data_IF_245177197479
#
_entry.id   IF_245177197479
#
_cell.length_a   1.000
_cell.length_b   1.000
_cell.length_c   1.000
_cell.angle_alpha   90.00
_cell.angle_beta   90.00
_cell.angle_gamma   90.00
#
_symmetry.space_group_name_H-M   'P 1'
#
loop_
_entity.id
_entity.type
_entity.pdbx_description
1 polymer ?
#
# COMPACT_ATOMS: atom_id res chain seq x y z
N UNK A 1 -7.42 -14.43 75.85
CA UNK A 1 -8.48 -13.72 75.14
C UNK A 1 -7.71 -12.42 74.19
N UNK A 2 -7.15 -11.30 75.39
CA UNK A 2 -6.71 -9.66 74.67
C UNK A 2 -5.22 -10.21 73.23
N UNK A 3 -4.79 -11.21 73.52
CA UNK A 3 -3.34 -11.43 72.65
C UNK A 3 -4.19 -12.27 70.95
N UNK A 4 -5.18 -12.90 71.08
CA UNK A 4 -6.22 -13.03 69.73
C UNK A 4 -6.24 -12.13 69.31
N UNK A 5 -7.42 -10.99 69.82
CA UNK A 5 -7.88 -10.29 68.85
C UNK A 5 -6.70 -8.82 68.74
N UNK A 6 -5.96 -8.63 69.64
CA UNK A 6 -4.91 -7.85 68.63
C UNK A 6 -4.01 -8.25 67.51
N UNK A 7 -4.24 -9.99 67.68
CA UNK A 7 -3.68 -10.38 66.20
C UNK A 7 -4.37 -10.15 65.34
N UNK A 8 -5.65 -10.23 65.52
CA UNK A 8 -6.87 -10.26 64.20
C UNK A 8 -6.62 -8.70 63.74
N UNK A 9 -6.44 -8.07 65.03
CA UNK A 9 -6.48 -6.33 64.51
C UNK A 9 -5.56 -5.97 62.99
N UNK A 10 -4.06 -6.92 63.43
CA UNK A 10 -2.97 -6.62 63.05
C UNK A 10 -3.60 -6.80 61.38
N UNK A 11 -4.03 -8.29 61.90
CA UNK A 11 -4.02 -8.89 60.32
C UNK A 11 -5.01 -8.17 59.22
N UNK A 12 -5.98 -7.77 59.73
CA UNK A 12 -7.05 -6.68 59.37
C UNK A 12 -6.56 -5.63 58.78
N UNK A 13 -5.59 -5.00 59.46
CA UNK A 13 -5.17 -3.79 58.83
C UNK A 13 -4.03 -3.82 58.07
N UNK A 14 -2.69 -4.89 57.87
CA UNK A 14 -2.08 -5.45 57.21
C UNK A 14 -3.51 -5.80 55.70
N UNK A 15 -4.44 -6.72 55.92
CA UNK A 15 -4.81 -6.61 54.73
C UNK A 15 -5.79 -5.43 54.16
N UNK A 16 -5.91 -4.22 54.67
CA UNK A 16 -6.16 -3.37 54.31
C UNK A 16 -5.28 -2.81 53.56
N UNK A 17 -3.56 -2.91 54.41
CA UNK A 17 -2.92 -1.95 53.58
C UNK A 17 -2.43 -2.27 52.38
N UNK A 18 -2.58 -4.06 52.15
CA UNK A 18 -2.63 -4.68 50.80
C UNK A 18 -3.23 -4.41 49.32
N UNK A 19 -4.14 -3.95 49.92
CA UNK A 19 -5.61 -3.57 49.16
C UNK A 19 -5.50 -2.11 48.72
N UNK A 20 -4.93 -0.91 49.60
CA UNK A 20 -4.83 0.27 49.41
C UNK A 20 -3.35 0.27 48.03
N UNK A 21 -2.73 -0.84 47.55
CA UNK A 21 -1.88 -0.70 46.62
C UNK A 21 -2.23 -1.06 45.04
N UNK A 22 -2.01 -0.42 44.17
CA UNK A 22 -2.82 -0.57 42.84
C UNK A 22 -1.25 -0.43 41.87
N UNK A 23 -1.14 -1.61 41.13
CA UNK A 23 -0.01 -1.55 40.19
C UNK A 23 -1.00 -1.18 38.96
N UNK A 24 -0.38 0.02 37.86
CA UNK A 24 -0.86 0.24 36.86
C UNK A 24 -0.20 -0.46 35.80
N UNK A 25 -0.81 -1.26 34.93
CA UNK A 25 0.76 -2.33 33.86
C UNK A 25 0.71 -0.96 32.66
N UNK A 26 1.91 -1.47 32.23
CA UNK A 26 2.14 -0.61 30.91
C UNK A 26 1.09 -0.30 29.88
N UNK A 27 1.12 1.15 29.15
CA UNK A 27 0.21 1.13 27.91
C UNK A 27 -1.51 1.35 28.36
N UNK A 28 -1.69 1.61 30.05
CA UNK A 28 -2.98 1.51 30.39
C UNK A 28 -2.87 2.97 31.91
N UNK A 29 -4.32 3.20 31.29
CA UNK A 29 -4.19 4.46 32.42
C UNK A 29 -5.39 4.23 33.04
N UNK A 30 -5.99 5.01 34.46
CA UNK A 30 -6.69 4.37 35.12
C UNK A 30 -7.60 5.51 35.89
N UNK A 31 -8.88 5.80 35.54
CA UNK A 31 -9.71 7.23 36.07
C UNK A 31 -9.95 6.25 37.21
N UNK A 32 -9.27 7.42 38.69
CA UNK A 32 -10.25 7.33 39.91
C UNK A 32 -11.41 8.32 40.18
N UNK A 33 -12.00 8.05 41.07
CA UNK A 33 -13.23 8.89 41.37
C UNK A 33 -13.05 8.30 43.40
N UNK A 34 -12.92 9.64 43.47
CA UNK A 34 -13.08 9.59 44.83
C UNK A 34 -14.40 10.34 45.46
N UNK A 35 -15.53 9.65 46.02
CA UNK A 35 -17.31 9.53 46.28
C UNK A 35 -17.90 10.44 45.06
N UNK A 36 -16.99 9.98 44.01
CA UNK A 36 -18.10 9.83 42.70
C UNK A 36 -17.43 11.21 42.33
N UNK A 37 -16.67 12.03 42.47
CA UNK A 37 -16.00 13.32 41.91
C UNK A 37 -14.98 12.56 41.46
N UNK A 38 -14.19 13.10 40.00
CA UNK A 38 -13.18 13.51 39.42
C UNK A 38 -11.90 13.43 40.80
N UNK A 39 -10.81 12.20 40.81
CA UNK A 39 -9.61 12.92 41.57
C UNK A 39 -8.28 12.99 40.23
N UNK A 40 -7.91 11.86 40.07
CA UNK A 40 -6.36 11.93 39.40
C UNK A 40 -7.08 10.77 38.22
N UNK A 41 -6.25 11.02 37.30
CA UNK A 41 -5.31 9.70 36.27
C UNK A 41 -4.49 9.25 36.59
N UNK A 42 -4.03 7.69 37.12
CA UNK A 42 -3.06 7.12 37.65
C UNK A 42 -2.26 6.45 35.95
N UNK A 43 -1.51 6.78 35.87
CA UNK A 43 -0.51 6.21 34.83
C UNK A 43 0.22 5.07 35.41
N UNK A 44 0.94 4.30 34.22
CA UNK A 44 1.73 3.22 34.68
C UNK A 44 2.75 3.49 36.22
N UNK A 45 2.30 2.00 37.16
CA UNK A 45 3.51 2.81 38.16
C UNK A 45 2.09 2.02 39.07
N UNK A 46 3.00 2.19 40.28
CA UNK A 46 2.70 1.75 41.98
C UNK A 46 2.16 3.39 42.30
N UNK A 47 0.54 3.38 42.21
CA UNK A 47 -0.51 4.05 42.98
C UNK A 47 -1.07 3.76 44.50
N UNK A 48 -1.41 4.78 45.20
CA UNK A 48 -2.02 4.12 46.53
C UNK A 48 -3.38 4.59 46.70
N UNK A 49 -4.27 3.18 46.94
CA UNK A 49 -5.76 3.98 46.68
C UNK A 49 -6.31 3.95 48.35
N UNK A 50 -6.85 4.42 48.33
CA UNK A 50 -7.94 4.72 49.66
C UNK A 50 -9.20 4.16 49.51
N UNK A 51 -9.05 2.44 50.19
CA UNK A 51 -10.03 1.98 50.69
C UNK A 51 -11.45 2.36 51.12
N UNK A 52 -12.55 2.05 50.18
CA UNK A 52 -13.86 2.48 50.63
C UNK A 52 -14.50 3.92 49.84
N UNK A 53 -13.16 4.70 49.44
CA UNK A 53 -13.52 6.09 49.49
C UNK A 53 -13.20 6.12 47.77
N UNK A 54 -12.08 5.97 47.45
CA UNK A 54 -11.51 5.79 46.09
C UNK A 54 -12.50 4.55 45.46
N UNK A 55 -12.55 4.96 44.05
CA UNK A 55 -13.00 3.77 43.55
C UNK A 55 -12.70 4.15 41.95
N UNK A 56 -11.83 2.85 41.24
CA UNK A 56 -11.39 3.12 39.42
C UNK A 56 -12.84 3.21 38.60
N UNK A 57 -13.13 4.37 38.37
CA UNK A 57 -14.24 4.31 37.36
C UNK A 57 -14.48 3.73 36.20
N UNK A 58 -12.91 3.93 35.47
CA UNK A 58 -12.74 3.47 33.99
C UNK A 58 -11.18 3.04 33.81
N UNK A 59 -10.50 1.93 33.22
CA UNK A 59 -9.60 1.51 32.51
C UNK A 59 -9.92 1.70 31.26
N UNK A 60 -8.83 2.06 31.05
CA UNK A 60 -8.51 2.77 29.47
C UNK A 60 -7.04 2.10 29.10
N UNK A 61 -7.31 1.59 27.97
CA UNK A 61 -6.01 1.39 27.12
C UNK A 61 -5.56 2.52 25.95
N UNK A 62 -4.15 2.73 26.35
CA UNK A 62 -3.89 3.38 25.74
C UNK A 62 -2.65 3.17 23.94
N UNK A 63 -2.93 1.89 24.33
CA UNK A 63 -2.30 1.29 22.82
C UNK A 63 -3.79 1.53 21.67
N UNK A 64 -3.17 1.48 20.26
CA UNK A 64 -3.84 1.73 19.23
C UNK A 64 -5.13 0.80 19.33
N UNK A 65 -6.53 0.70 18.90
CA UNK A 65 -7.40 0.27 19.02
C UNK A 65 -7.93 -0.33 17.66
N UNK A 66 -8.19 -1.01 16.89
CA UNK A 66 -9.00 -1.09 15.71
C UNK A 66 -10.55 -1.56 15.91
N UNK A 67 -11.39 -0.95 15.32
CA UNK A 67 -12.73 -1.50 15.57
C UNK A 67 -13.14 -1.63 13.31
N UNK A 68 -14.11 -2.62 13.58
CA UNK A 68 -14.85 -2.71 12.08
C UNK A 68 -15.76 -3.05 12.07
N UNK A 69 -16.69 -1.48 11.65
CA UNK A 69 -18.02 -1.29 11.46
C UNK A 69 -18.25 -1.89 10.53
N UNK A 70 -19.81 -2.44 10.70
CA UNK A 70 -20.78 -3.36 9.71
C UNK A 70 -21.49 -2.40 8.38
N UNK A 71 -21.40 -2.96 7.41
CA UNK A 71 -21.42 -2.40 6.69
C UNK A 71 -22.56 -1.53 6.51
N UNK A 72 -22.87 -0.15 6.06
CA UNK A 72 -23.76 1.31 5.79
C UNK A 72 -24.16 1.02 4.94
N UNK A 73 -25.42 1.53 4.65
CA UNK A 73 -26.06 1.86 3.68
C UNK A 73 -25.67 3.45 2.97
N UNK A 74 -25.06 3.68 1.91
CA UNK A 74 -24.72 4.73 1.38
C UNK A 74 -25.15 5.47 -0.10
N UNK A 75 -25.58 6.30 -0.56
CA UNK A 75 -26.05 6.90 -1.95
C UNK A 75 -25.21 7.98 -2.64
N UNK A 76 -24.93 7.39 -3.85
CA UNK A 76 -23.73 8.12 -4.57
C UNK A 76 -24.69 9.67 -5.04
N UNK A 77 -24.01 10.82 -5.63
CA UNK A 77 -24.61 12.01 -6.28
C UNK A 77 -24.90 11.38 -7.65
N UNK A 78 -24.93 10.23 -7.80
CA UNK A 78 -25.83 9.30 -9.15
C UNK A 78 -26.69 8.28 -8.89
N UNK A 79 -27.18 8.45 -7.79
CA UNK A 79 -28.33 7.96 -6.98
C UNK A 79 -28.30 6.54 -6.86
N UNK A 80 -27.26 5.60 -7.04
CA UNK A 80 -26.61 4.44 -6.59
C UNK A 80 -26.67 4.36 -5.35
N UNK A 81 -27.21 3.27 -4.62
CA UNK A 81 -27.64 2.43 -3.63
C UNK A 81 -26.06 1.52 -3.41
N UNK A 82 -25.96 1.80 -2.23
CA UNK A 82 -24.12 0.47 -1.87
C UNK A 82 -24.10 0.57 -0.35
N UNK A 83 -23.46 -0.61 -0.30
CA UNK A 83 -22.63 -1.11 0.99
C UNK A 83 -21.43 -0.72 1.45
N UNK A 84 -20.78 0.18 2.20
CA UNK A 84 -19.62 0.43 2.59
C UNK A 84 -18.93 -0.06 3.93
N UNK A 85 -18.19 -0.88 4.22
CA UNK A 85 -17.27 -1.22 5.62
C UNK A 85 -16.14 -0.59 5.81
N UNK A 86 -16.19 0.25 7.29
CA UNK A 86 -14.94 1.07 7.32
C UNK A 86 -14.46 0.40 8.16
N UNK A 87 -13.28 0.66 8.38
CA UNK A 87 -12.37 0.35 9.94
C UNK A 87 -11.74 1.20 9.97
N UNK A 88 -11.79 1.48 11.44
CA UNK A 88 -11.14 2.90 12.10
C UNK A 88 -9.70 2.37 13.18
N UNK A 89 -9.04 3.72 12.55
CA UNK A 89 -7.69 2.97 13.98
C UNK A 89 -8.02 4.16 14.75
N UNK A 90 -8.00 3.54 16.30
CA UNK A 90 -7.76 5.43 17.14
C UNK A 90 -6.91 4.79 18.66
N UNK A 91 -6.54 5.67 19.16
CA UNK A 91 -5.86 5.44 20.28
C UNK A 91 -6.80 6.69 21.36
N UNK A 92 -6.80 6.65 22.47
CA UNK A 92 -6.97 7.20 23.74
C UNK A 92 -5.69 8.46 24.26
N UNK A 93 -5.97 9.31 23.70
CA UNK A 93 -4.84 10.79 24.22
C UNK A 93 -5.28 11.48 25.88
N UNK A 94 -6.34 11.46 26.07
CA UNK A 94 -7.05 11.78 27.43
C UNK A 94 -7.55 10.45 27.60
N UNK A 95 -7.45 9.74 29.08
CA UNK A 95 -8.12 9.53 29.63
C UNK A 95 -9.39 9.41 30.16
N UNK A 96 -9.01 10.69 30.81
CA UNK A 96 -10.80 11.67 31.76
C UNK A 96 -11.54 11.86 30.48
N UNK A 97 -11.32 12.67 29.60
CA UNK A 97 -12.01 12.90 28.21
C UNK A 97 -12.88 11.98 28.14
N UNK A 98 -12.39 10.76 27.75
CA UNK A 98 -12.67 9.66 27.10
C UNK A 98 -13.45 8.59 28.37
N UNK A 99 -13.84 9.09 29.64
CA UNK A 99 -14.27 8.73 30.94
C UNK A 99 -15.88 9.22 30.88
N UNK A 100 -15.24 10.27 30.82
CA UNK A 100 -16.73 11.33 30.55
C UNK A 100 -17.14 12.72 29.99
N UNK A 101 -16.42 12.00 28.75
CA UNK A 101 -17.04 13.00 27.67
C UNK A 101 -17.97 12.58 26.93
N UNK A 102 -18.27 11.29 26.86
CA UNK A 102 -19.47 10.57 26.35
C UNK A 102 -19.83 9.26 27.20
N UNK A 103 -20.86 8.92 27.10
CA UNK A 103 -20.95 7.79 27.52
C UNK A 103 -21.07 6.69 27.06
N UNK A 104 -20.93 6.30 25.60
CA UNK A 104 -20.64 5.13 24.67
C UNK A 104 -19.82 5.87 23.72
N UNK A 105 -18.28 6.04 23.83
CA UNK A 105 -17.63 6.30 22.44
C UNK A 105 -17.24 5.33 21.47
N UNK A 106 -17.76 4.03 21.52
CA UNK A 106 -17.51 3.38 20.35
C UNK A 106 -18.75 3.78 19.29
N UNK A 107 -19.85 3.43 20.34
CA UNK A 107 -21.07 4.21 18.91
C UNK A 107 -20.76 5.20 18.86
N UNK A 108 -20.95 5.99 19.34
CA UNK A 108 -20.92 7.85 19.02
C UNK A 108 -19.54 7.90 17.62
N UNK A 109 -18.68 6.84 17.61
CA UNK A 109 -17.35 6.86 16.83
C UNK A 109 -18.24 6.44 15.34
N UNK A 110 -19.23 5.08 15.82
CA UNK A 110 -19.53 4.32 14.53
C UNK A 110 -21.03 5.19 14.35
N UNK A 111 -21.53 6.33 14.71
CA UNK A 111 -23.12 7.17 14.25
C UNK A 111 -22.24 7.84 13.50
N UNK A 112 -20.83 8.50 13.77
CA UNK A 112 -20.09 9.35 13.37
C UNK A 112 -19.55 9.12 11.89
N UNK A 113 -19.00 7.86 12.03
CA UNK A 113 -18.26 7.31 10.36
C UNK A 113 -19.36 7.01 10.06
N UNK A 114 -20.34 6.58 9.97
CA UNK A 114 -21.34 6.37 9.19
C UNK A 114 -22.36 7.73 8.87
N UNK A 115 -22.18 8.38 9.13
CA UNK A 115 -23.15 9.86 8.99
C UNK A 115 -22.23 10.70 8.43
N UNK A 116 -20.29 10.46 8.50
CA UNK A 116 -19.81 11.59 7.53
C UNK A 116 -18.93 10.76 6.33
N UNK A 117 -19.45 9.17 6.70
CA UNK A 117 -19.39 8.58 5.13
C UNK A 117 -20.29 9.16 4.55
N UNK A 118 -21.55 8.93 4.43
CA UNK A 118 -22.57 9.55 4.05
C UNK A 118 -22.78 10.76 2.94
N UNK A 119 -22.07 11.65 3.96
CA UNK A 119 -21.67 13.09 3.49
C UNK A 119 -20.74 12.84 2.40
N UNK A 120 -19.88 12.39 2.78
CA UNK A 120 -18.52 12.35 1.40
C UNK A 120 -19.09 11.99 0.17
N UNK A 121 -19.43 10.39 0.40
CA UNK A 121 -20.15 9.78 -0.61
C UNK A 121 -21.17 10.37 -1.38
N UNK A 122 -22.01 10.99 -0.69
CA UNK A 122 -22.74 12.15 -1.26
C UNK A 122 -22.71 12.96 -2.35
N UNK A 123 -21.38 13.05 -2.38
CA UNK A 123 -20.81 14.51 -3.04
C UNK A 123 -19.90 13.72 -4.37
N UNK A 124 -19.98 12.54 -4.18
CA UNK A 124 -19.09 11.84 -5.37
C UNK A 124 -19.77 10.84 -6.20
N UNK A 125 -19.70 10.20 -7.51
CA UNK A 125 -20.31 9.79 -8.16
C UNK A 125 -19.34 8.11 -8.03
N UNK A 126 -20.31 6.73 -8.59
CA UNK A 126 -20.26 6.01 -8.38
C UNK A 126 -18.58 5.34 -8.71
N UNK A 127 -18.01 5.69 -9.78
CA UNK A 127 -16.82 5.57 -10.32
C UNK A 127 -15.57 6.65 -9.61
N UNK A 128 -16.24 7.50 -8.88
CA UNK A 128 -14.90 8.01 -8.09
C UNK A 128 -15.20 7.65 -6.72
N UNK A 129 -16.29 6.68 -6.15
CA UNK A 129 -15.97 6.23 -5.01
C UNK A 129 -15.01 5.20 -4.90
N UNK A 130 -15.22 4.25 -6.03
CA UNK A 130 -14.20 3.01 -6.39
C UNK A 130 -12.74 3.21 -6.42
N UNK A 131 -12.90 4.60 -7.38
CA UNK A 131 -11.27 4.79 -7.56
C UNK A 131 -10.40 5.71 -6.80
N UNK A 132 -11.02 6.59 -6.27
CA UNK A 132 -10.39 7.51 -5.04
C UNK A 132 -10.32 7.51 -3.56
N UNK A 133 -10.18 5.83 -3.22
CA UNK A 133 -10.27 5.29 -1.99
C UNK A 133 -9.49 6.47 -1.07
N UNK A 134 -8.05 6.59 -1.18
CA UNK A 134 -7.59 7.03 -0.46
C UNK A 134 -8.10 8.57 -0.31
N UNK A 135 -8.28 9.50 -1.02
CA UNK A 135 -9.41 11.20 -0.66
C UNK A 135 -10.35 10.93 0.05
N UNK A 136 -10.95 9.63 -0.02
CA UNK A 136 -12.16 9.19 0.98
C UNK A 136 -11.66 9.37 2.40
N UNK A 137 -10.59 8.22 2.18
CA UNK A 137 -9.68 7.91 3.68
C UNK A 137 -9.24 8.98 4.88
N UNK A 138 -8.32 9.78 3.62
CA UNK A 138 -8.16 10.81 4.12
C UNK A 138 -9.52 12.75 4.75
N UNK A 139 -10.28 12.49 4.10
CA UNK A 139 -11.58 13.47 4.41
C UNK A 139 -12.22 12.77 5.76
N UNK A 140 -12.53 11.42 5.68
CA UNK A 140 -13.13 10.89 7.13
C UNK A 140 -11.95 11.37 7.68
N UNK A 141 -10.67 10.40 7.95
CA UNK A 141 -9.78 10.73 9.14
C UNK A 141 -9.98 11.94 9.56
N UNK A 142 -9.83 12.96 8.34
CA UNK A 142 -9.87 14.73 8.85
C UNK A 142 -11.35 15.10 9.92
N UNK A 143 -12.74 14.59 9.84
CA UNK A 143 -12.96 14.83 10.05
C UNK A 143 -13.54 14.10 11.63
N UNK A 144 -13.51 12.63 11.41
CA UNK A 144 -13.30 12.14 12.63
C UNK A 144 -12.65 12.63 13.63
N UNK A 145 -11.37 12.72 13.29
CA UNK A 145 -10.09 13.62 14.43
C UNK A 145 -10.60 14.74 15.00
N UNK A 146 -11.08 15.77 14.20
CA UNK A 146 -11.60 16.82 14.83
C UNK A 146 -13.10 16.84 16.05
N UNK A 147 -13.88 15.83 15.37
CA UNK A 147 -14.95 15.46 16.08
C UNK A 147 -14.86 14.73 17.30
N UNK A 148 -13.82 13.78 17.50
CA UNK A 148 -13.49 12.67 18.25
C UNK A 148 -12.61 13.69 19.69
N UNK A 149 -12.01 14.66 18.61
CA UNK A 149 -11.04 15.59 19.96
C UNK A 149 -11.58 15.71 21.21
N UNK A 150 -12.97 16.63 21.17
CA UNK A 150 -13.27 16.60 22.80
C UNK A 150 -13.32 15.86 23.71
N UNK A 151 -13.68 14.31 22.70
CA UNK A 151 -13.90 12.89 24.09
C UNK A 151 -12.35 12.15 24.43
N UNK A 152 -11.65 13.16 23.50
CA UNK A 152 -10.21 12.55 24.06
C UNK A 152 -9.48 11.56 23.65
N UNK A 153 -9.99 11.24 22.01
CA UNK A 153 -9.49 9.93 21.18
C UNK A 153 -8.87 10.84 20.19
N UNK A 154 -8.04 9.86 19.82
CA UNK A 154 -7.14 10.75 18.52
C UNK A 154 -7.34 9.33 17.44
N UNK A 155 -8.23 10.06 16.28
CA UNK A 155 -8.40 8.80 14.73
C UNK A 155 -6.94 8.79 14.05
N UNK A 156 -5.95 7.59 14.07
CA UNK A 156 -5.40 7.91 13.35
C UNK A 156 -5.32 7.61 11.88
N UNK A 157 -6.08 6.92 11.61
CA UNK A 157 -6.02 6.33 10.08
C UNK A 157 -8.33 5.45 10.08
N UNK A 158 -8.47 5.55 8.82
CA UNK A 158 -9.74 5.20 8.66
C UNK A 158 -9.84 4.35 7.22
N UNK A 159 -10.01 3.50 7.38
CA UNK A 159 -9.80 2.63 5.77
C UNK A 159 -11.00 1.90 5.16
N UNK A 160 -11.92 2.64 3.88
CA UNK A 160 -12.66 1.72 3.40
C UNK A 160 -12.46 0.03 2.98
N UNK A 161 -12.93 -0.79 4.11
CA UNK A 161 -12.90 -2.20 3.58
C UNK A 161 -13.12 -2.62 2.35
N UNK A 162 -14.49 -2.59 2.04
CA UNK A 162 -15.31 -3.09 1.05
C UNK A 162 -16.45 -2.62 0.24
N UNK A 163 -16.47 -1.74 -0.75
CA UNK A 163 -18.10 -0.83 -1.57
C UNK A 163 -17.92 -2.17 -2.09
N UNK A 164 -19.67 -2.57 -1.96
CA UNK A 164 -20.51 -3.60 -2.50
C UNK A 164 -21.63 -2.78 -3.41
N UNK A 165 -21.48 -2.41 -4.44
CA UNK A 165 -22.37 -1.60 -5.27
C UNK A 165 -23.55 -2.89 -5.62
N UNK A 166 -24.70 -2.57 -5.97
CA UNK A 166 -26.07 -3.30 -6.56
C UNK A 166 -25.63 -4.60 -7.50
N UNK A 167 -26.06 -5.79 -7.05
CA UNK A 167 -25.96 -6.46 -7.88
C UNK A 167 -25.61 -6.44 -9.81
N UNK A 168 -26.85 -5.78 -9.84
CA UNK A 168 -27.29 -5.68 -11.22
C UNK A 168 -26.26 -4.33 -11.75
N UNK A 169 -25.71 -3.38 -11.14
CA UNK A 169 -24.33 -2.75 -10.94
C UNK A 169 -23.26 -3.28 -11.47
N UNK A 170 -23.09 -4.40 -10.82
CA UNK A 170 -21.83 -5.46 -10.70
C UNK A 170 -21.88 -5.85 -11.63
N UNK A 171 -22.82 -6.45 -11.96
CA UNK A 171 -22.88 -7.63 -14.06
C UNK A 171 -22.65 -6.50 -14.46
N UNK A 172 -23.52 -5.31 -14.85
CA UNK A 172 -22.90 -4.16 -15.63
C UNK A 172 -21.80 -4.09 -15.82
N UNK A 173 -21.24 -3.46 -15.07
CA UNK A 173 -19.65 -3.31 -14.65
C UNK A 173 -18.45 -4.46 -15.48
N UNK A 174 -19.15 -5.61 -14.95
CA UNK A 174 -18.01 -6.71 -15.56
C UNK A 174 -18.34 -6.55 -17.12
N UNK A 175 -19.43 -6.96 -17.39
CA UNK A 175 -19.59 -6.78 -18.61
C UNK A 175 -18.56 -5.73 -19.80
N UNK A 176 -18.95 -4.57 -19.08
CA UNK A 176 -18.67 -3.46 -20.08
C UNK A 176 -16.86 -3.73 -19.74
N UNK A 177 -16.32 -3.81 -18.37
CA UNK A 177 -14.82 -4.27 -18.76
C UNK A 177 -14.58 -5.19 -19.05
N UNK A 178 -14.95 -6.05 -19.51
CA UNK A 178 -14.60 -7.20 -20.34
C UNK A 178 -14.81 -7.13 -22.00
N UNK A 179 -15.88 -6.26 -22.40
CA UNK A 179 -15.65 -5.20 -23.70
C UNK A 179 -14.67 -4.81 -23.99
N UNK A 180 -14.40 -3.86 -22.66
CA UNK A 180 -13.15 -2.91 -23.17
C UNK A 180 -12.06 -3.66 -23.22
N UNK A 181 -11.70 -4.87 -22.31
CA UNK A 181 -10.67 -5.97 -22.37
C UNK A 181 -10.07 -6.91 -23.64
N UNK A 182 -11.20 -7.39 -24.18
CA UNK A 182 -11.43 -8.04 -25.23
C UNK A 182 -11.00 -6.69 -26.60
N UNK A 183 -11.40 -5.83 -26.57
CA UNK A 183 -10.92 -4.64 -27.43
C UNK A 183 -9.52 -4.24 -27.00
N UNK A 184 -9.02 -3.71 -26.44
CA UNK A 184 -7.24 -3.63 -26.22
C UNK A 184 -6.79 -4.92 -26.53
N UNK A 185 -7.43 -5.94 -26.26
CA UNK A 185 -6.25 -7.30 -27.00
C UNK A 185 -6.32 -7.18 -28.10
N UNK A 186 -7.77 -7.22 -28.50
CA UNK A 186 -7.52 -6.83 -30.53
C UNK A 186 -6.89 -5.76 -31.05
N UNK A 187 -6.75 -4.78 -30.40
CA UNK A 187 -5.62 -3.83 -30.78
C UNK A 187 -4.26 -4.16 -30.49
N UNK A 188 -4.07 -4.34 -29.37
CA UNK A 188 -2.64 -4.63 -29.32
C UNK A 188 -1.93 -5.67 -30.39
N UNK A 189 -2.70 -7.25 -30.45
CA UNK A 189 -2.35 -8.03 -31.28
C UNK A 189 -2.49 -7.68 -32.56
N UNK A 190 -3.28 -6.42 -32.97
CA UNK A 190 -3.04 -5.93 -34.19
C UNK A 190 -1.68 -5.31 -34.64
N UNK A 191 -1.66 -4.36 -33.49
CA UNK A 191 -0.56 -3.54 -33.66
C UNK A 191 1.07 -4.29 -33.31
N UNK A 192 1.04 -5.76 -32.48
CA UNK A 192 1.43 -6.48 -32.67
C UNK A 192 2.29 -7.20 -33.83
N UNK A 193 0.72 -7.51 -34.04
CA UNK A 193 1.40 -8.22 -35.48
C UNK A 193 1.55 -7.62 -36.94
N UNK A 194 1.50 -6.14 -36.55
CA UNK A 194 2.20 -5.26 -37.66
C UNK A 194 3.32 -4.69 -37.34
N UNK A 195 3.99 -4.88 -36.52
CA UNK A 195 5.40 -4.36 -36.01
C UNK A 195 5.80 -5.51 -36.04
N UNK A 196 5.67 -6.91 -35.81
CA UNK A 196 6.14 -8.08 -36.20
C UNK A 196 6.68 -7.96 -38.10
N UNK A 197 5.35 -8.19 -38.58
CA UNK A 197 5.06 -8.18 -40.17
C UNK A 197 6.45 -6.95 -40.76
N UNK A 198 6.17 -5.67 -40.15
CA UNK A 198 7.38 -4.68 -40.63
C UNK A 198 9.23 -4.68 -40.31
N UNK A 199 8.84 -5.06 -38.25
CA UNK A 199 10.74 -5.83 -38.41
C UNK A 199 10.96 -7.01 -39.31
N UNK A 200 10.35 -8.05 -39.41
CA UNK A 200 10.97 -9.32 -40.22
C UNK A 200 11.07 -8.63 -42.14
N UNK A 201 10.27 -8.19 -42.40
CA UNK A 201 10.39 -7.26 -43.79
C UNK A 201 11.80 -6.70 -43.47
N UNK A 202 12.03 -5.41 -42.77
CA UNK A 202 13.23 -4.64 -42.39
C UNK A 202 14.66 -5.82 -42.10
N UNK A 203 14.61 -7.32 -41.32
CA UNK A 203 15.11 -7.67 -41.24
C UNK A 203 15.77 -8.77 -42.96
N UNK A 204 14.78 -9.06 -43.45
CA UNK A 204 14.79 -9.74 -45.07
C UNK A 204 15.75 -8.79 -45.82
N UNK A 205 15.46 -7.09 -45.81
CA UNK A 205 15.93 -6.10 -46.38
C UNK A 205 17.52 -6.07 -46.12
N UNK A 206 17.79 -6.22 -44.97
CA UNK A 206 19.11 -6.09 -44.26
C UNK A 206 19.74 -6.85 -44.52
N UNK A 207 19.56 -8.29 -44.36
CA UNK A 207 20.02 -9.53 -45.00
C UNK A 207 20.59 -9.67 -46.30
N UNK A 208 19.40 -8.94 -46.90
CA UNK A 208 19.72 -9.12 -48.50
C UNK A 208 21.04 -8.05 -48.95
N UNK A 209 20.40 -6.96 -48.29
CA UNK A 209 21.70 -5.69 -48.59
C UNK A 209 23.31 -6.20 -48.12
N UNK A 210 23.38 -7.28 -46.81
CA UNK A 210 24.75 -7.59 -46.48
C UNK A 210 25.04 -8.48 -47.14
N UNK A 211 24.37 -9.20 -47.42
CA UNK A 211 24.76 -10.34 -48.88
C UNK A 211 25.06 -10.12 -50.11
N UNK A 212 24.31 -8.93 -50.58
CA UNK A 212 25.12 -8.70 -51.88
C UNK A 212 26.23 -7.19 -51.74
N UNK A 213 26.21 -6.82 -50.06
CA UNK A 213 27.62 -6.33 -50.14
C UNK A 213 28.97 -7.04 -49.80
N UNK A 214 29.07 -8.30 -49.33
CA UNK A 214 29.59 -9.41 -49.11
C UNK A 214 29.83 -9.96 -50.64
N UNK A 215 29.30 -10.44 -51.45
CA UNK A 215 28.97 -11.03 -52.67
C UNK A 215 30.68 -9.94 -53.22
N UNK A 216 29.92 -8.62 -53.59
CA UNK A 216 30.77 -7.51 -54.09
C UNK A 216 32.39 -7.16 -53.66
N UNK A 217 32.19 -7.57 -51.47
CA UNK A 217 33.68 -7.44 -51.29
C UNK A 217 34.21 -8.87 -51.99
N UNK A 218 34.01 -9.95 -51.85
CA UNK A 218 34.66 -11.37 -52.43
C UNK A 218 34.68 -10.67 -54.10
N UNK A 219 34.05 -10.28 -54.88
CA UNK A 219 34.70 -10.07 -55.99
C UNK A 219 35.81 -9.32 -56.49
N UNK A 220 35.47 -7.97 -55.71
CA UNK A 220 36.76 -6.95 -55.35
C UNK A 220 37.96 -7.80 -54.88
N UNK A 221 37.82 -8.60 -53.84
CA UNK A 221 38.90 -9.24 -53.54
C UNK A 221 39.48 -10.06 -54.21
N UNK A 222 38.76 -11.20 -55.30
CA UNK A 222 39.06 -12.04 -55.82
C UNK A 222 40.03 -11.63 -57.24
N UNK A 223 39.31 -9.85 -57.55
CA UNK A 223 39.74 -9.10 -58.70
C UNK A 223 41.37 -9.01 -58.70
N UNK A 224 41.27 -8.68 -57.64
CA UNK A 224 42.40 -7.92 -56.91
C UNK A 224 43.72 -8.64 -56.36
N UNK A 225 43.36 -10.11 -56.03
CA UNK A 225 44.13 -11.07 -55.86
C UNK A 225 44.73 -11.95 -57.73
N UNK A 226 43.46 -12.11 -58.22
CA UNK A 226 43.99 -12.32 -59.80
C UNK A 226 45.03 -11.24 -59.95
N UNK A 227 44.81 -10.12 -60.15
CA UNK A 227 45.53 -8.83 -60.57
C UNK A 227 46.88 -9.10 -60.15
N UNK A 228 47.28 -9.27 -58.42
CA UNK A 228 48.31 -9.39 -58.14
C UNK A 228 48.79 -10.60 -58.09
N UNK A 229 48.33 -11.96 -58.65
CA UNK A 229 48.72 -13.05 -59.04
C UNK A 229 49.74 -12.78 -60.12
N UNK A 230 48.63 -11.91 -61.53
CA UNK A 230 49.16 -11.73 -62.78
C UNK A 230 50.80 -10.55 -62.80
N UNK A 231 50.68 -10.10 -61.67
CA UNK A 231 51.83 -8.86 -61.36
C UNK A 231 53.14 -10.02 -61.32
N UNK A 232 52.78 -10.91 -60.14
CA UNK A 232 53.90 -11.27 -59.54
C UNK A 232 54.67 -12.52 -60.39
N UNK A 233 53.54 -13.06 -61.30
CA UNK A 233 54.06 -14.23 -62.51
C UNK A 233 54.58 -13.11 -63.76
N UNK A 234 54.51 -11.94 -64.21
CA UNK A 234 54.86 -11.58 -64.70
C UNK A 234 56.38 -10.67 -64.41
N UNK A 235 56.36 -10.88 -63.16
CA UNK A 235 57.67 -10.03 -62.41
C UNK A 235 58.92 -11.20 -62.45
N UNK A 236 58.53 -12.89 -61.74
CA UNK A 236 58.96 -13.88 -62.29
C UNK A 236 59.46 -14.47 -62.91
N UNK A 237 58.80 -14.00 -64.68
CA UNK A 237 59.01 -14.45 -66.13
C UNK A 237 60.19 -13.28 -66.31
N UNK A 238 59.99 -12.05 -65.91
CA UNK A 238 61.06 -10.92 -66.56
C UNK A 238 62.35 -11.18 -65.08
N UNK A 239 62.61 -11.52 -64.18
CA UNK A 239 63.62 -12.03 -63.41
C UNK A 239 63.91 -13.21 -63.83
N UNK A 240 63.33 -14.50 -64.35
CA UNK A 240 63.74 -15.62 -64.73
C UNK A 240 64.47 -15.39 -66.55
N UNK A 241 64.03 -14.06 -67.59
CA UNK A 241 64.63 -13.69 -68.41
C UNK A 241 65.96 -13.19 -68.33
N UNK A 242 65.91 -11.91 -67.44
CA UNK A 242 67.44 -11.61 -66.61
C UNK A 242 68.59 -12.18 -66.27
N UNK A 243 67.83 -13.46 -66.03
CA UNK A 243 69.01 -13.87 -65.13
C UNK A 243 69.19 -15.10 -66.41
N UNK A 244 68.97 -15.51 -67.35
CA UNK A 244 69.16 -15.98 -68.96
C UNK A 244 70.48 -15.49 -69.64
N UNK A 245 71.43 -14.49 -69.01
CA UNK A 245 72.73 -13.81 -69.93
C UNK A 245 73.84 -14.28 -69.03
N UNK A 246 74.19 -15.10 -69.82
CA UNK A 246 75.46 -15.39 -69.40
C UNK A 246 76.15 -16.76 -69.60
N UNK A 247 75.23 -17.43 -70.03
CA UNK A 247 75.59 -18.83 -71.00
C UNK A 247 75.70 -19.18 -72.59
N UNK A 248 75.54 -17.62 -73.19
CA UNK A 248 75.58 -17.80 -74.67
C UNK A 248 76.75 -16.63 -74.75
N UNK A 249 77.64 -16.50 -74.06
CA UNK A 249 79.07 -15.56 -74.64
C UNK A 249 80.22 -16.10 -74.40
N UNK A 250 80.20 -17.65 -74.81
CA UNK A 250 81.53 -18.11 -75.13
C UNK A 250 81.05 -19.08 -76.23
N UNK A 251 81.20 -18.91 -77.57
CA UNK A 251 81.78 -19.11 -78.83
C UNK A 251 81.86 -18.50 -79.24
#
# INVERSE_FOLDING_TARGET
MPTILVLVLIFIILLILVSCIRIVPQAQAMVVERLGAYLETWNVGIHFKVPFIDRVAKRVLLKEQVVDFAPQPVITKDNVTMKIDTVVFFQITDPKLYAYGVENPIMAIENLTATTLRNIIGDLELDQTLTSRETINTKMRSALDVATDPWGIKVNRVELKNIIPPAAIQDAMEKQMKAERERREAILRAEGEKKSTILVAEGKKQSAILDAEADKQAAILHAEAEKEKRIREAEGQAEAIMRIPSAFACW
#
